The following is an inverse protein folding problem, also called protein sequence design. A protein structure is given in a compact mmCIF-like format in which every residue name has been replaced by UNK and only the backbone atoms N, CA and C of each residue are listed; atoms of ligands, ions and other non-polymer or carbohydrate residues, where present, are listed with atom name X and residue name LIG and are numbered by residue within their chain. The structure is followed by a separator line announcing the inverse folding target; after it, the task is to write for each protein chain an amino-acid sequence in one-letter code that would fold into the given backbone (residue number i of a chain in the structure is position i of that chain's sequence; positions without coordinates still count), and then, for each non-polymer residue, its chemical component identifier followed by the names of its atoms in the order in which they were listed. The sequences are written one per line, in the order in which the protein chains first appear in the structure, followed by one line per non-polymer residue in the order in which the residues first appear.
data_IF_585451161294
#
_entry.id   IF_585451161294
#
_cell.length_a   1.000
_cell.length_b   1.000
_cell.length_c   1.000
_cell.angle_alpha   90.00
_cell.angle_beta   90.00
_cell.angle_gamma   90.00
#
_symmetry.space_group_name_H-M   'P 1'
#
loop_
_entity.id
_entity.type
_entity.pdbx_description
1 polymer ?
#
# COMPACT_ATOMS: atom_id res chain seq x y z
N UNK A 1 -17.81 0.36 -21.50
CA UNK A 1 -16.86 1.58 -21.30
C UNK A 1 -16.81 1.57 -19.63
N UNK A 2 -15.53 2.05 -19.65
CA UNK A 2 -15.06 2.21 -18.22
C UNK A 2 -15.55 3.55 -17.82
N UNK A 3 -16.47 3.51 -16.52
CA UNK A 3 -16.74 4.49 -15.87
C UNK A 3 -16.26 5.14 -14.76
N UNK A 4 -15.15 6.15 -15.11
CA UNK A 4 -13.79 6.78 -14.11
C UNK A 4 -14.91 7.23 -12.89
N UNK A 5 -16.00 7.72 -13.18
CA UNK A 5 -16.57 8.44 -12.10
C UNK A 5 -17.10 7.31 -10.67
N UNK A 6 -17.49 5.98 -11.60
CA UNK A 6 -17.88 4.62 -10.84
C UNK A 6 -16.54 4.14 -9.90
N UNK A 7 -15.73 4.32 -10.56
CA UNK A 7 -14.15 4.13 -9.96
C UNK A 7 -13.89 4.88 -9.05
N UNK A 8 -14.33 6.00 -9.20
CA UNK A 8 -13.34 7.27 -7.89
C UNK A 8 -14.94 7.17 -6.91
N UNK A 9 -16.00 6.36 -7.22
CA UNK A 9 -16.68 6.23 -5.95
C UNK A 9 -16.81 5.04 -5.03
N UNK A 10 -16.25 4.01 -5.58
CA UNK A 10 -15.65 2.76 -5.22
C UNK A 10 -14.36 3.07 -4.46
N UNK A 11 -13.41 3.96 -4.92
CA UNK A 11 -11.78 4.03 -4.72
C UNK A 11 -12.24 4.77 -2.83
N UNK A 12 -13.52 6.10 -2.86
CA UNK A 12 -13.95 6.61 -1.94
C UNK A 12 -14.08 5.64 -0.96
N UNK A 13 -15.04 4.74 -1.45
CA UNK A 13 -15.74 3.85 -0.20
C UNK A 13 -14.76 2.75 0.47
N UNK A 14 -13.01 2.74 -0.01
CA UNK A 14 -12.39 1.82 0.17
C UNK A 14 -11.48 3.37 1.54
N UNK A 15 -11.79 4.08 1.69
CA UNK A 15 -10.97 5.57 2.53
C UNK A 15 -10.36 5.24 3.65
N UNK A 16 -11.54 4.29 4.22
CA UNK A 16 -11.20 3.96 5.69
C UNK A 16 -10.57 2.98 5.88
N UNK A 17 -10.17 1.78 4.90
CA UNK A 17 -9.51 1.00 4.83
C UNK A 17 -8.23 1.34 4.48
N UNK A 18 -8.01 1.88 3.68
CA UNK A 18 -6.60 2.61 2.85
C UNK A 18 -6.02 3.56 3.97
N UNK A 19 -6.85 4.23 4.62
CA UNK A 19 -6.16 5.23 5.77
C UNK A 19 -5.87 3.75 7.11
N UNK A 20 -6.85 2.87 7.30
CA UNK A 20 -6.08 2.28 8.34
C UNK A 20 -4.88 1.34 7.81
N UNK A 21 -5.07 1.26 7.07
CA UNK A 21 -3.39 0.11 5.99
C UNK A 21 -2.07 0.83 6.36
N UNK A 22 -2.68 2.30 5.89
CA UNK A 22 -1.60 2.91 6.11
C UNK A 22 -1.02 3.61 6.78
N UNK A 23 -1.95 3.72 7.80
CA UNK A 23 -1.37 3.73 9.64
C UNK A 23 -0.49 2.93 10.13
N UNK A 24 -1.06 1.69 8.88
CA UNK A 24 -0.82 0.45 10.24
C UNK A 24 0.71 -0.11 9.48
N UNK A 25 1.36 -0.09 8.33
CA UNK A 25 2.51 0.33 7.82
C UNK A 25 3.64 1.66 8.83
N UNK A 26 3.14 2.68 8.67
CA UNK A 26 3.38 4.26 9.04
C UNK A 26 4.27 3.68 10.71
N UNK A 27 3.39 3.00 11.62
CA UNK A 27 3.04 2.76 12.88
C UNK A 27 4.94 1.98 13.25
N UNK A 28 5.23 1.52 12.15
CA UNK A 28 6.53 0.08 12.36
C UNK A 28 7.81 1.06 12.04
N UNK A 29 8.84 1.11 12.72
CA UNK A 29 10.16 1.68 11.77
C UNK A 29 10.05 0.70 10.22
N UNK A 30 10.80 1.43 9.74
CA UNK A 30 11.34 0.69 8.23
C UNK A 30 12.44 1.58 7.48
N UNK A 31 13.54 1.77 8.04
CA UNK A 31 15.08 2.32 7.24
C UNK A 31 15.62 1.30 6.67
N UNK A 32 16.25 1.52 5.87
CA UNK A 32 17.27 0.68 4.52
C UNK A 32 17.74 -0.83 5.40
N UNK A 33 17.36 -1.78 4.90
CA UNK A 33 17.33 -3.17 5.45
C UNK A 33 16.76 -2.83 6.89
N UNK A 34 15.81 -2.87 7.26
CA UNK A 34 15.07 -2.79 8.23
C UNK A 34 13.48 -2.81 8.35
N UNK A 35 13.08 -3.35 6.60
CA UNK A 35 11.90 -3.25 6.48
C UNK A 35 10.99 -4.39 6.64
N UNK A 36 11.55 -5.63 7.74
CA UNK A 36 10.77 -6.82 7.76
C UNK A 36 9.09 -6.29 8.18
N UNK A 37 8.88 -5.27 9.19
CA UNK A 37 7.31 -4.97 9.58
C UNK A 37 6.77 -4.31 8.27
N UNK A 38 7.47 -3.50 7.65
CA UNK A 38 6.44 -3.16 6.59
C UNK A 38 5.99 -4.59 5.53
N UNK A 39 6.78 -5.12 5.40
CA UNK A 39 6.97 -6.31 4.12
C UNK A 39 5.52 -7.11 4.72
N UNK A 40 5.25 -7.67 6.12
CA UNK A 40 4.55 -8.76 6.87
C UNK A 40 3.47 -7.34 7.15
N UNK A 41 3.21 -6.43 7.10
CA UNK A 41 2.21 -5.57 6.86
C UNK A 41 1.46 -5.70 5.65
N UNK A 42 2.17 -5.13 5.03
CA UNK A 42 2.09 -5.27 3.40
C UNK A 42 1.33 -6.86 2.98
N UNK A 43 1.89 -7.66 3.28
CA UNK A 43 1.87 -9.37 2.77
C UNK A 43 0.45 -9.54 3.46
N UNK A 44 0.29 -8.93 4.59
CA UNK A 44 -0.94 -9.54 5.43
C UNK A 44 -2.06 -8.52 4.84
N UNK A 45 -2.07 -7.43 4.43
CA UNK A 45 -3.25 -6.56 3.84
C UNK A 45 -3.52 -7.13 2.17
N UNK A 46 -2.31 -7.31 1.76
CA UNK A 46 -2.61 -8.31 0.36
C UNK A 46 -3.29 -9.53 0.06
N UNK A 47 -3.23 -10.27 1.44
CA UNK A 47 -4.17 -11.73 1.63
C UNK A 47 -5.76 -11.01 1.94
N UNK A 48 -5.53 -10.18 2.93
CA UNK A 48 -7.30 -9.84 3.39
C UNK A 48 -7.52 -9.11 2.36
N UNK A 49 -7.08 -8.45 1.08
CA UNK A 49 -7.61 -7.92 -0.28
C UNK A 49 -7.56 -9.00 -1.02
N UNK A 50 -7.46 -10.53 -0.65
CA UNK A 50 -7.53 -11.58 -1.81
C UNK A 50 -6.87 -11.63 -2.88
N UNK A 51 -5.41 -11.18 -2.80
CA UNK A 51 -4.80 -11.40 -3.95
C UNK A 51 -4.36 -12.66 -4.19
N UNK A 52 -4.68 -13.18 -5.49
CA UNK A 52 -4.27 -15.04 -6.05
C UNK A 52 -3.13 -15.32 -5.82
N UNK A 53 -2.20 -14.84 -5.65
CA UNK A 53 -1.14 -15.10 -5.00
C UNK A 53 0.11 -13.76 -3.83
N UNK A 54 1.04 -14.35 -3.26
CA UNK A 54 1.35 -13.27 -2.10
C UNK A 54 2.67 -14.05 -1.75
N UNK A 55 3.95 -13.36 -2.34
CA UNK A 55 5.23 -13.80 -1.88
C UNK A 55 5.85 -12.53 -1.51
N UNK A 56 7.14 -13.15 -0.30
CA UNK A 56 8.04 -12.57 0.06
C UNK A 56 9.05 -12.77 -0.43
N UNK A 57 9.58 -12.52 -1.18
CA UNK A 57 10.77 -13.08 -1.74
C UNK A 57 12.29 -12.96 -0.95
N UNK A 58 13.81 -13.76 -1.72
CA UNK A 58 14.67 -14.14 -0.47
C UNK A 58 15.15 -12.59 -0.15
N UNK A 59 15.27 -11.49 -1.04
CA UNK A 59 15.78 -9.82 -0.78
C UNK A 59 14.85 -9.33 0.31
N UNK A 60 13.26 -9.74 0.29
CA UNK A 60 12.69 -9.10 1.44
C UNK A 60 10.74 -8.59 0.39
N UNK A 61 11.24 -8.80 -0.77
CA UNK A 61 10.21 -7.48 -1.56
C UNK A 61 9.39 -8.33 -1.40
N UNK A 62 7.68 -7.41 -1.32
CA UNK A 62 6.89 -8.91 -1.43
C UNK A 62 6.12 -8.49 -2.50
N UNK A 63 5.45 -9.34 -3.07
CA UNK A 63 5.33 -9.37 -4.39
C UNK A 63 3.75 -9.55 -4.43
N UNK A 64 2.49 -9.20 -4.81
CA UNK A 64 1.34 -9.58 -5.25
C UNK A 64 0.57 -9.89 -6.67
N UNK A 65 0.50 -10.81 -7.00
CA UNK A 65 -0.01 -11.35 -8.51
C UNK A 65 -1.87 -10.92 -8.61
N UNK A 66 -2.75 -10.76 -9.39
CA UNK A 66 -3.96 -10.46 -9.42
C UNK A 66 -3.68 -10.53 -11.10
N UNK A 67 -4.41 -12.12 -11.15
CA UNK A 67 -4.95 -12.25 -12.69
C UNK A 67 -4.11 -13.77 -13.18
N UNK A 68 -4.24 -14.53 -14.17
CA UNK A 68 -3.95 -15.18 -14.72
C UNK A 68 -3.38 -15.54 -16.03
N UNK A 69 -2.82 -14.21 -16.47
CA UNK A 69 -2.42 -14.32 -17.85
C UNK A 69 -0.80 -14.18 -17.63
N UNK A 70 -0.30 -14.94 -19.03
CA UNK A 70 1.38 -14.55 -19.22
C UNK A 70 1.60 -13.10 -19.05
N UNK A 71 0.53 -12.11 -19.32
CA UNK A 71 1.31 -10.55 -19.52
C UNK A 71 1.66 -10.18 -18.21
N UNK A 72 2.28 -9.28 -17.85
CA UNK A 72 2.54 -8.52 -16.89
C UNK A 72 2.79 -7.48 -17.28
N UNK A 73 1.70 -6.57 -16.11
CA UNK A 73 1.72 -5.28 -15.45
C UNK A 73 2.21 -5.52 -14.76
N UNK A 74 3.51 -4.33 -14.01
CA UNK A 74 3.87 -4.33 -12.80
C UNK A 74 3.87 -2.93 -12.21
N UNK A 75 3.23 -2.93 -11.02
CA UNK A 75 3.38 -1.19 -10.45
C UNK A 75 4.55 -1.67 -9.38
N UNK A 76 6.07 -0.90 -9.49
CA UNK A 76 6.57 -0.72 -8.16
C UNK A 76 6.40 0.18 -6.90
N UNK A 77 7.03 0.28 -5.83
CA UNK A 77 7.16 1.24 -5.11
C UNK A 77 7.87 0.62 -3.80
N UNK A 78 8.76 1.46 -3.24
CA UNK A 78 9.38 1.04 -2.34
C UNK A 78 8.84 1.35 -0.99
N UNK A 79 9.00 0.61 0.40
CA UNK A 79 8.44 0.64 1.30
C UNK A 79 9.70 0.88 2.12
N UNK A 80 10.69 1.33 2.47
CA UNK A 80 11.73 2.07 3.23
C UNK A 80 11.89 3.21 3.34
N UNK A 81 11.70 3.96 4.46
CA UNK A 81 11.68 5.47 4.85
C UNK A 81 13.13 5.56 5.36
N UNK A 82 13.19 7.05 5.19
CA UNK A 82 14.45 7.45 6.04
C UNK A 82 14.19 7.64 7.59
N UNK A 83 15.41 7.26 7.88
CA UNK A 83 15.04 7.52 9.94
C UNK A 83 14.30 8.74 9.90
N UNK A 84 13.67 9.00 11.14
CA UNK A 84 12.85 10.19 11.67
C UNK A 84 13.96 11.70 12.03
N UNK A 85 15.44 11.06 12.18
CA UNK A 85 16.05 12.24 12.87
C UNK A 85 16.28 12.77 13.77
N UNK A 86 16.46 13.76 14.05
CA UNK A 86 16.11 14.84 15.47
C UNK A 86 14.31 14.88 15.60
N UNK A 87 14.12 14.15 17.04
CA UNK A 87 12.55 14.10 17.47
C UNK A 87 12.45 15.09 17.91
N UNK A 88 13.08 16.19 18.55
CA UNK A 88 12.19 17.68 18.97
C UNK A 88 12.32 18.28 17.29
N UNK A 89 12.30 18.29 16.15
CA UNK A 89 12.25 19.24 15.17
C UNK A 89 10.46 18.26 14.86
N UNK A 90 10.06 17.30 15.18
CA UNK A 90 8.80 16.81 15.37
C UNK A 90 7.43 17.40 16.10
N UNK A 91 6.36 17.86 15.75
CA UNK A 91 5.57 18.32 16.76
C UNK A 91 3.88 17.50 16.95
N UNK A 92 4.24 16.05 16.45
CA UNK A 92 4.02 14.66 16.78
C UNK A 92 5.05 13.71 16.99
N UNK A 93 4.62 12.39 17.15
CA UNK A 93 5.06 11.48 17.21
C UNK A 93 5.18 10.78 15.79
N UNK A 94 6.22 10.87 15.16
CA UNK A 94 6.73 10.21 13.69
C UNK A 94 6.32 8.95 13.53
N UNK A 95 5.87 7.75 14.24
CA UNK A 95 5.72 6.18 13.91
C UNK A 95 4.29 6.75 14.40
N UNK A 96 3.59 7.03 15.80
CA UNK A 96 1.91 7.19 16.06
C UNK A 96 1.52 8.01 15.03
N UNK A 97 2.02 9.20 14.08
CA UNK A 97 1.49 9.99 13.59
C UNK A 97 0.41 10.51 14.00
N UNK A 98 -0.62 10.98 13.23
CA UNK A 98 -1.64 11.90 13.42
C UNK A 98 -2.80 11.53 12.28
N UNK A 99 -4.01 11.35 12.23
CA UNK A 99 -5.13 11.33 11.10
C UNK A 99 -6.41 12.37 11.66
N UNK A 100 -6.30 13.31 10.43
CA UNK A 100 -7.92 14.26 10.91
C UNK A 100 -8.71 13.96 9.82
N UNK A 101 -9.85 14.69 9.33
CA UNK A 101 -10.81 14.57 8.48
C UNK A 101 -9.71 14.86 6.65
N UNK A 102 -8.77 15.32 6.49
CA UNK A 102 -7.81 15.71 5.16
C UNK A 102 -6.77 15.29 5.20
N UNK A 103 -6.14 15.02 6.10
CA UNK A 103 -4.85 14.71 6.36
C UNK A 103 -4.19 13.24 7.23
N UNK A 104 -3.16 12.41 6.53
CA UNK A 104 -2.27 11.74 7.42
C UNK A 104 -1.10 12.49 7.41
N UNK A 105 -0.22 11.97 8.68
CA UNK A 105 0.95 12.40 9.16
C UNK A 105 1.54 11.59 9.45
N UNK A 106 2.94 11.19 9.33
CA UNK A 106 3.83 10.39 9.97
C UNK A 106 5.49 10.38 9.24
N UNK A 107 6.27 9.32 9.84
CA UNK A 107 7.31 9.25 8.74
C UNK A 107 7.01 8.10 7.39
N UNK A 108 7.32 8.15 6.60
CA UNK A 108 6.65 7.32 5.35
C UNK A 108 5.44 7.22 4.97
N UNK A 109 4.81 8.49 5.29
CA UNK A 109 2.85 8.54 4.28
C UNK A 109 3.50 9.08 3.47
N UNK A 110 3.88 10.18 2.77
CA UNK A 110 4.18 10.71 1.48
C UNK A 110 5.21 10.26 0.65
N UNK A 111 6.15 9.41 0.94
CA UNK A 111 7.61 9.16 0.59
C UNK A 111 7.55 7.82 1.46
N UNK A 112 7.14 6.58 0.64
CA UNK A 112 6.04 6.60 -0.45
C UNK A 112 5.01 5.23 -0.06
N UNK A 113 4.86 4.70 1.24
CA UNK A 113 3.68 4.30 1.99
C UNK A 113 2.74 4.76 1.18
N UNK A 114 2.28 5.70 1.06
CA UNK A 114 0.83 6.37 0.61
C UNK A 114 0.22 6.36 -0.94
N UNK A 115 1.78 5.69 -1.84
CA UNK A 115 1.69 5.26 -2.84
C UNK A 115 1.48 3.89 -3.03
N UNK A 116 2.28 2.93 -2.35
CA UNK A 116 1.93 1.89 -2.06
C UNK A 116 0.82 1.18 -1.85
N UNK A 117 0.25 1.88 -0.87
CA UNK A 117 -1.42 1.69 -0.08
C UNK A 117 -1.74 1.94 -1.59
N UNK A 118 -1.91 2.53 -2.18
CA UNK A 118 -2.88 3.47 -3.30
C UNK A 118 -2.67 2.16 -4.65
N UNK A 119 -1.62 1.58 -4.29
CA UNK A 119 -1.57 1.06 -5.77
C UNK A 119 -2.12 -0.62 -5.18
N UNK A 120 -1.99 -0.99 -3.77
CA UNK A 120 -2.70 -2.14 -3.45
C UNK A 120 -3.77 -2.07 -4.11
N UNK A 121 -4.80 -1.16 -3.57
CA UNK A 121 -6.20 -1.10 -3.70
C UNK A 121 -6.50 -0.64 -4.60
N UNK A 122 -5.79 -0.01 -5.68
CA UNK A 122 -6.06 -0.17 -7.28
C UNK A 122 -6.09 -1.22 -7.74
N UNK A 123 -5.25 -2.02 -7.85
CA UNK A 123 -5.39 -3.74 -7.79
C UNK A 123 -6.84 -4.48 -7.62
N UNK A 124 -6.83 -4.24 -6.19
CA UNK A 124 -7.84 -4.80 -5.44
C UNK A 124 -9.29 -4.54 -6.51
N UNK A 125 -9.75 -3.24 -6.87
CA UNK A 125 -10.78 -2.32 -7.43
C UNK A 125 -10.59 -3.07 -9.06
N UNK A 126 -9.53 -3.52 -9.81
CA UNK A 126 -9.13 -3.78 -11.15
C UNK A 126 -9.47 -4.82 -10.97
N UNK A 127 -9.51 -5.74 -9.68
CA UNK A 127 -10.02 -7.28 -9.16
C UNK A 127 -11.05 -7.54 -9.46
N UNK A 128 -12.14 -6.42 -8.39
CA UNK A 128 -13.54 -6.58 -8.41
C UNK A 128 -14.17 -6.71 -9.19
N UNK A 129 -14.04 -5.67 -10.36
CA UNK A 129 -14.43 -5.07 -11.33
C UNK A 129 -14.33 -5.31 -12.61
N UNK A 130 -13.64 -6.29 -12.56
CA UNK A 130 -13.05 -7.38 -13.88
C UNK A 130 -12.14 -6.43 -14.57
N UNK A 131 -11.16 -5.54 -14.32
CA UNK A 131 -10.80 -4.54 -15.01
C UNK A 131 -9.46 -5.27 -15.69
N UNK A 132 -9.19 -6.14 -15.09
CA UNK A 132 -7.53 -6.66 -15.07
C UNK A 132 -7.91 -7.48 -16.86
N UNK A 133 -7.39 -7.11 -18.04
CA UNK A 133 -7.63 -7.15 -19.15
C UNK A 133 -7.36 -8.98 -19.44
N UNK A 134 -8.20 -9.99 -20.45
CA UNK A 134 -7.63 -11.04 -20.59
C UNK A 134 -6.40 -11.28 -21.12
N UNK A 135 -5.49 -12.51 -20.65
CA UNK A 135 -4.05 -12.68 -20.54
C UNK A 135 -3.31 -11.90 -20.23
N UNK A 136 -3.41 -11.02 -18.73
CA UNK A 136 -2.94 -10.06 -18.25
C UNK A 136 -2.49 -10.40 -17.21
N UNK A 137 -1.33 -10.26 -15.94
CA UNK A 137 -2.13 -10.15 -14.57
C UNK A 137 -1.05 -9.28 -14.11
#
# INVERSE_FOLDING_TARGET
MLDFNKIKEVAQGYQADMTAFLRAIVKNPGESCDEKAHVETIAAEMKKLDFDEVVIDPQGNVIGYMGTGDKIIAFDGHIDTVGIGNINNWTFDPYDGYENETEIGGRGVSDQCGGVVSAVYGAKIMKDYNLIPEGYK
#
